data_IF_522395229903
#
_entry.id   IF_522395229903
#
_cell.length_a   1.000
_cell.length_b   1.000
_cell.length_c   1.000
_cell.angle_alpha   90.00
_cell.angle_beta   90.00
_cell.angle_gamma   90.00
#
_symmetry.space_group_name_H-M   'P 1'
#
loop_
_entity.id
_entity.type
_entity.pdbx_description
1 polymer ?
#
# COMPACT_ATOMS: atom_id res chain seq x y z
N UNK A 1 -1.00 21.65 2.82
CA UNK A 1 -1.16 20.64 4.32
C UNK A 1 -2.04 19.10 2.77
N UNK A 2 -1.46 18.62 3.68
CA UNK A 2 -2.03 16.68 2.89
C UNK A 2 -3.38 16.76 3.20
N UNK A 3 -4.10 16.27 1.99
CA UNK A 3 -5.73 16.21 2.28
C UNK A 3 -5.75 14.46 2.54
N UNK A 4 -6.38 14.11 3.71
CA UNK A 4 -6.86 12.54 3.86
C UNK A 4 -7.74 12.09 3.01
N UNK A 5 -7.48 11.00 1.97
CA UNK A 5 -8.78 10.82 1.24
C UNK A 5 -9.93 9.96 2.22
N UNK A 6 -11.19 10.29 1.17
CA UNK A 6 -12.18 9.67 2.08
C UNK A 6 -13.11 8.79 1.83
N UNK A 7 -12.93 9.01 0.72
CA UNK A 7 -14.00 7.48 -0.18
C UNK A 7 -12.75 7.58 -1.60
N UNK A 8 -12.60 5.84 -1.51
CA UNK A 8 -11.94 5.58 -2.77
C UNK A 8 -12.48 4.10 -2.82
N UNK A 9 -12.20 2.80 -4.21
CA UNK A 9 -12.49 1.83 -3.77
C UNK A 9 -11.14 1.56 -4.46
N UNK A 10 -10.19 0.95 -3.92
CA UNK A 10 -8.88 0.32 -3.75
C UNK A 10 -8.82 -0.66 -5.19
N UNK A 11 -9.44 -1.26 -5.51
CA UNK A 11 -9.59 -2.06 -6.98
C UNK A 11 -9.97 -1.12 -7.86
N UNK A 12 -11.01 -0.38 -7.97
CA UNK A 12 -10.82 0.76 -9.17
C UNK A 12 -9.39 1.45 -9.14
N UNK A 13 -9.07 1.69 -8.16
CA UNK A 13 -7.68 2.89 -7.84
C UNK A 13 -6.67 1.96 -8.64
N UNK A 14 -6.79 1.06 -7.90
CA UNK A 14 -5.63 -0.63 -8.95
C UNK A 14 -6.01 -0.27 -10.67
N UNK A 15 -7.21 -0.65 -11.08
CA UNK A 15 -7.49 -0.36 -12.62
C UNK A 15 -7.16 0.75 -12.84
N UNK A 16 -7.83 2.02 -12.68
CA UNK A 16 -7.43 3.41 -12.72
C UNK A 16 -5.68 2.81 -12.98
N UNK A 17 -4.82 2.77 -12.45
CA UNK A 17 -3.38 2.92 -12.36
C UNK A 17 -3.32 2.51 -13.77
N UNK A 18 -3.40 1.06 -13.78
CA UNK A 18 -3.06 0.49 -15.22
C UNK A 18 -4.00 1.03 -16.32
N UNK A 19 -5.16 1.97 -16.46
CA UNK A 19 -5.77 1.70 -17.46
C UNK A 19 -4.93 3.46 -17.93
N UNK A 20 -4.26 4.64 -16.71
CA UNK A 20 -3.86 5.29 -17.38
C UNK A 20 -2.24 4.87 -18.03
N UNK A 21 -1.89 4.06 -17.02
CA UNK A 21 -0.21 3.91 -17.62
C UNK A 21 1.10 4.79 -17.70
N UNK A 22 2.04 4.68 -17.94
CA UNK A 22 3.11 5.62 -17.81
C UNK A 22 2.57 6.82 -18.58
N UNK A 23 2.10 6.38 -19.19
CA UNK A 23 1.90 7.98 -20.27
C UNK A 23 0.80 9.12 -19.87
N UNK A 24 0.89 10.60 -20.01
CA UNK A 24 -0.03 11.48 -19.25
C UNK A 24 -0.99 11.40 -20.03
N UNK A 25 -2.11 11.21 -19.53
CA UNK A 25 -3.14 11.19 -20.20
C UNK A 25 -4.04 12.47 -19.57
N UNK A 26 -4.60 13.21 -20.85
CA UNK A 26 -5.68 14.02 -20.50
C UNK A 26 -7.32 13.81 -18.93
N UNK A 27 -7.54 14.50 -18.05
CA UNK A 27 -8.78 13.85 -17.48
C UNK A 27 -10.28 13.72 -17.77
N UNK A 28 -10.25 14.43 -18.66
CA UNK A 28 -11.49 14.05 -19.65
C UNK A 28 -11.66 12.89 -20.29
N UNK A 29 -10.59 12.21 -21.26
CA UNK A 29 -10.40 11.05 -21.53
C UNK A 29 -10.14 9.82 -20.15
N UNK A 30 -9.75 10.08 -18.82
CA UNK A 30 -9.73 9.31 -17.94
C UNK A 30 -11.26 9.18 -17.67
N UNK A 31 -11.63 10.06 -17.65
CA UNK A 31 -13.36 9.96 -17.17
C UNK A 31 -14.52 9.43 -18.01
N UNK A 32 -13.73 9.51 -19.16
CA UNK A 32 -14.84 8.98 -20.50
C UNK A 32 -14.62 7.76 -20.54
N UNK A 33 -13.10 7.35 -20.26
CA UNK A 33 -13.17 6.02 -20.59
C UNK A 33 -13.17 5.07 -18.98
N UNK A 34 -13.38 5.73 -18.33
CA UNK A 34 -13.53 4.83 -17.02
C UNK A 34 -15.30 4.91 -16.75
N UNK A 35 -15.66 3.93 -15.98
CA UNK A 35 -17.13 3.02 -16.04
C UNK A 35 -18.34 3.84 -14.62
N UNK A 36 -17.24 4.68 -14.26
CA UNK A 36 -18.03 4.94 -12.81
C UNK A 36 -17.99 6.51 -13.21
N UNK A 37 -19.19 6.94 -12.33
CA UNK A 37 -19.50 8.67 -12.36
C UNK A 37 -17.60 9.10 -12.50
N UNK A 38 -17.84 10.56 -13.13
CA UNK A 38 -17.09 11.66 -12.99
C UNK A 38 -16.67 11.69 -11.50
N UNK A 39 -17.50 12.22 -10.60
CA UNK A 39 -17.27 12.39 -8.85
C UNK A 39 -16.01 11.13 -8.57
N UNK A 40 -17.01 9.73 -8.76
CA UNK A 40 -16.26 8.81 -8.09
C UNK A 40 -14.88 8.82 -8.61
N UNK A 41 -14.21 8.49 -10.06
CA UNK A 41 -13.47 8.32 -10.80
C UNK A 41 -12.55 10.04 -10.30
N UNK A 42 -13.26 10.80 -10.01
CA UNK A 42 -12.53 12.36 -9.46
C UNK A 42 -11.68 11.98 -7.64
N UNK A 43 -12.43 10.83 -7.00
CA UNK A 43 -12.52 10.71 -5.45
C UNK A 43 -11.31 9.54 -5.54
N UNK A 44 -11.25 8.47 -6.91
CA UNK A 44 -10.18 7.49 -6.97
C UNK A 44 -9.31 8.39 -7.44
N UNK A 45 -9.01 9.09 -8.19
CA UNK A 45 -7.91 9.68 -8.33
C UNK A 45 -7.49 11.11 -7.33
N UNK A 46 -7.56 11.56 -6.57
CA UNK A 46 -7.38 12.31 -5.18
C UNK A 46 -6.64 11.02 -4.41
N UNK A 47 -7.73 9.75 -4.05
CA UNK A 47 -6.70 9.36 -3.43
C UNK A 47 -5.59 8.44 -3.73
N UNK A 48 -5.54 7.83 -4.88
CA UNK A 48 -4.54 7.25 -6.02
C UNK A 48 -3.37 8.59 -5.57
N UNK A 49 -3.48 9.81 -6.05
CA UNK A 49 -2.31 10.92 -5.77
C UNK A 49 -1.90 10.89 -4.74
N UNK A 50 -3.13 10.99 -3.32
CA UNK A 50 -2.18 11.09 -1.75
C UNK A 50 -1.51 9.73 -1.56
N UNK A 51 -1.72 9.06 -1.81
CA UNK A 51 -0.96 7.65 -1.86
C UNK A 51 0.23 7.65 -2.77
N UNK A 52 0.81 8.67 -3.84
CA UNK A 52 1.25 8.67 -4.74
C UNK A 52 1.41 7.23 -5.74
N UNK A 53 0.18 6.86 -5.60
CA UNK A 53 0.12 6.30 -7.03
C UNK A 53 0.00 6.55 -8.29
N UNK A 54 -0.29 7.94 -8.44
CA UNK A 54 -0.15 8.74 -9.53
C UNK A 54 0.02 9.69 -9.39
N UNK A 55 0.62 10.43 -10.22
CA UNK A 55 0.77 12.10 -10.71
C UNK A 55 -0.30 12.88 -11.60
N UNK A 56 -1.10 13.82 -10.43
CA UNK A 56 -1.82 14.51 -10.94
C UNK A 56 -1.45 15.86 -11.42
N UNK A 57 -0.87 16.60 -12.92
CA UNK A 57 -0.28 17.72 -13.08
C UNK A 57 -1.11 18.42 -13.71
N UNK A 58 -1.51 19.58 -14.95
CA UNK A 58 -2.02 20.79 -15.37
C UNK A 58 -2.60 20.15 -16.88
N UNK A 59 -1.50 18.81 -17.02
CA UNK A 59 -1.57 18.37 -18.63
C UNK A 59 -1.98 17.00 -18.22
N UNK A 60 -2.37 16.68 -17.64
CA UNK A 60 -3.48 15.28 -16.73
C UNK A 60 -3.25 14.75 -16.47
N UNK A 61 -2.92 13.14 -16.20
CA UNK A 61 -2.71 12.06 -14.96
C UNK A 61 -1.86 11.04 -15.87
N UNK A 62 -0.82 10.86 -14.76
CA UNK A 62 -0.16 9.65 -15.30
C UNK A 62 0.23 8.50 -14.16
N UNK A 63 -0.30 7.25 -13.83
CA UNK A 63 0.85 6.22 -12.95
C UNK A 63 1.96 6.22 -12.66
N UNK A 64 2.30 6.48 -11.06
CA UNK A 64 3.75 6.24 -11.11
C UNK A 64 4.30 4.40 -11.52
N UNK A 65 5.67 4.61 -11.08
CA UNK A 65 5.75 3.14 -11.11
C UNK A 65 5.06 2.61 -10.05
N UNK A 66 4.81 2.94 -8.69
CA UNK A 66 4.33 2.38 -7.61
C UNK A 66 3.16 1.84 -7.97
N UNK A 67 1.75 3.11 -8.65
CA UNK A 67 0.56 2.69 -9.01
C UNK A 67 0.87 1.23 -10.57
N UNK A 68 1.67 1.28 -11.53
CA UNK A 68 1.93 0.26 -12.09
C UNK A 68 1.90 -0.77 -11.41
N UNK A 69 2.98 -0.71 -10.53
CA UNK A 69 3.11 -2.24 -9.90
C UNK A 69 1.99 -2.79 -9.17
N UNK A 70 1.19 -1.76 -8.44
CA UNK A 70 0.07 -2.64 -8.09
C UNK A 70 -0.95 -2.97 -8.88
N UNK A 71 -1.38 -2.08 -10.12
CA UNK A 71 -2.18 -2.38 -11.22
C UNK A 71 -2.02 -4.36 -11.42
N UNK A 72 -0.53 -4.38 -11.68
CA UNK A 72 -0.26 -5.79 -12.48
C UNK A 72 -0.09 -6.67 -11.61
N UNK A 73 -0.18 -6.84 -10.06
CA UNK A 73 -0.47 -7.57 -8.76
C UNK A 73 -1.47 -8.73 -8.52
N UNK A 74 -2.15 -7.95 -9.44
CA UNK A 74 -4.36 -8.48 -9.02
C UNK A 74 -4.11 -9.72 -9.17
N UNK A 75 -3.06 -11.02 -9.11
CA UNK A 75 -3.01 -12.46 -9.09
C UNK A 75 -1.75 -12.30 -7.63
N UNK A 76 -0.98 -11.69 -7.73
CA UNK A 76 0.03 -11.92 -6.41
C UNK A 76 -0.74 -10.94 -4.89
N UNK A 77 -1.25 -11.55 -4.01
CA UNK A 77 -1.81 -10.82 -2.97
C UNK A 77 -0.82 -10.51 -2.37
N UNK A 78 0.01 -11.10 -1.73
CA UNK A 78 1.46 -10.55 -0.60
C UNK A 78 2.28 -9.50 -1.14
N UNK A 79 2.76 -9.76 -2.99
CA UNK A 79 3.24 -8.27 -3.62
C UNK A 79 2.16 -7.03 -3.44
N UNK A 80 1.07 -7.07 -3.76
CA UNK A 80 0.20 -6.25 -3.68
C UNK A 80 0.11 -5.76 -1.91
N UNK A 81 -0.04 -6.17 -1.13
CA UNK A 81 0.14 -5.70 -0.18
C UNK A 81 0.88 -5.03 0.55
N UNK A 82 2.37 -5.70 0.07
CA UNK A 82 3.87 -4.75 0.66
C UNK A 82 4.08 -3.66 0.08
N UNK A 83 3.34 -3.78 -1.46
CA UNK A 83 3.19 -2.13 -2.41
C UNK A 83 2.42 -0.84 -1.63
N UNK A 84 1.34 -1.67 -1.23
CA UNK A 84 0.26 -0.66 -0.42
C UNK A 84 0.73 -0.62 1.25
N UNK A 85 1.75 -1.30 1.62
CA UNK A 85 2.62 -0.96 2.98
C UNK A 85 3.33 0.22 2.56
N UNK A 86 4.11 -0.20 1.36
CA UNK A 86 4.99 1.36 0.87
C UNK A 86 4.58 2.43 0.77
N UNK A 87 2.92 2.45 -0.02
CA UNK A 87 2.14 3.46 -0.48
C UNK A 87 1.71 4.31 0.90
N UNK A 88 1.73 3.48 2.23
CA UNK A 88 1.10 4.00 3.10
C UNK A 88 2.20 4.49 3.82
N UNK A 89 3.68 3.81 4.23
CA UNK A 89 4.22 4.35 4.46
C UNK A 89 5.11 5.92 3.83
N UNK A 90 4.61 6.05 2.78
CA UNK A 90 4.97 7.28 1.81
C UNK A 90 4.02 8.34 1.92
N UNK A 91 3.07 8.37 2.85
CA UNK A 91 2.03 9.32 3.14
C UNK A 91 1.65 9.94 4.12
N UNK A 92 2.29 10.76 4.41
CA UNK A 92 2.59 11.83 5.61
C UNK A 92 1.34 11.27 6.95
N UNK A 93 0.39 11.45 6.42
CA UNK A 93 -1.10 11.21 7.56
C UNK A 93 -1.32 10.36 7.54
N UNK A 94 -0.91 8.73 6.82
CA UNK A 94 -1.14 7.74 7.31
C UNK A 94 -0.47 7.17 8.02
N UNK A 95 0.89 7.14 7.65
CA UNK A 95 2.24 7.42 8.48
C UNK A 95 2.12 7.47 10.14
N UNK A 96 2.12 8.86 9.85
CA UNK A 96 1.76 9.28 11.81
C UNK A 96 0.48 8.49 12.40
N UNK A 97 -1.07 8.52 11.64
CA UNK A 97 -1.60 7.64 11.89
C UNK A 97 -1.52 6.33 12.48
N UNK A 98 -0.59 5.31 11.99
CA UNK A 98 -0.04 3.81 12.48
C UNK A 98 0.64 4.30 13.41
N UNK A 99 1.89 4.94 13.64
CA UNK A 99 2.47 5.03 14.59
C UNK A 99 1.83 5.75 16.04
N UNK A 100 0.44 6.58 15.65
CA UNK A 100 -0.37 6.86 16.88
C UNK A 100 -0.86 5.70 17.13
N UNK A 101 -1.59 4.92 16.36
CA UNK A 101 -2.68 3.67 17.19
C UNK A 101 -1.97 2.52 17.62
N UNK A 102 -0.74 2.45 16.79
CA UNK A 102 0.43 1.83 17.83
C UNK A 102 1.02 2.24 19.26
N UNK A 103 0.81 2.75 19.30
CA UNK A 103 1.58 3.51 20.81
C UNK A 103 0.47 3.66 21.62
N UNK A 104 -0.94 4.06 21.07
CA UNK A 104 -1.85 4.35 22.10
C UNK A 104 -3.01 3.45 22.69
N UNK A 105 -2.89 2.00 21.85
CA UNK A 105 -4.09 1.21 22.26
C UNK A 105 -3.33 -0.21 22.52
N UNK A 106 -4.15 -1.82 22.45
CA UNK A 106 -3.98 -2.71 22.45
C UNK A 106 -3.91 -2.96 21.08
N UNK A 107 -2.31 -3.74 20.91
CA UNK A 107 -2.32 -4.30 19.65
C UNK A 107 -2.50 -4.80 18.57
N UNK A 108 -3.80 -5.26 19.26
CA UNK A 108 -4.51 -6.34 18.38
C UNK A 108 -6.09 -5.28 17.89
N UNK A 109 -6.11 -4.53 17.62
CA UNK A 109 -7.32 -3.50 17.24
C UNK A 109 -6.86 -1.95 17.33
N UNK A 110 -7.20 -1.59 15.43
CA UNK A 110 -8.02 -0.38 15.33
C UNK A 110 -8.98 -0.23 15.41
N UNK A 111 -9.74 0.48 16.49
CA UNK A 111 -11.05 1.39 16.69
C UNK A 111 -10.76 2.44 15.22
N UNK A 112 -12.44 2.48 14.79
CA UNK A 112 -12.55 3.82 13.84
C UNK A 112 -12.58 4.77 14.65
N UNK A 113 -13.12 5.00 15.74
CA UNK A 113 -13.18 5.96 16.91
C UNK A 113 -12.20 6.78 17.28
N UNK A 114 -11.38 5.44 17.62
CA UNK A 114 -9.50 6.46 18.21
C UNK A 114 -8.93 7.01 16.79
N UNK A 115 -9.27 6.31 15.47
CA UNK A 115 -8.93 7.10 14.54
C UNK A 115 -9.16 8.44 14.16
N UNK A 116 -10.33 8.40 13.89
CA UNK A 116 -11.32 9.88 14.02
C UNK A 116 -10.69 10.81 15.33
N UNK A 117 -10.74 10.39 16.48
CA UNK A 117 -9.52 11.41 17.44
C UNK A 117 -8.08 11.83 16.91
N UNK A 118 -7.73 10.71 16.42
CA UNK A 118 -6.29 10.84 16.35
C UNK A 118 -6.37 12.08 15.19
N UNK A 119 -6.93 12.19 13.94
CA UNK A 119 -7.24 12.59 12.91
C UNK A 119 -8.17 14.00 13.58
N UNK A 120 -8.61 13.93 14.41
CA UNK A 120 -9.78 15.72 14.78
C UNK A 120 -8.33 15.86 16.03
N UNK A 121 -7.51 15.68 16.49
CA UNK A 121 -6.41 16.26 17.48
C UNK A 121 -5.08 16.70 16.47
N UNK A 122 -4.69 16.17 15.18
CA UNK A 122 -4.03 16.48 14.62
C UNK A 122 -4.37 17.65 13.85
N UNK A 123 -4.02 19.29 14.03
CA UNK A 123 -4.81 20.04 13.01
C UNK A 123 -4.21 20.60 11.82
N UNK A 124 -3.09 19.45 11.32
CA UNK A 124 -2.52 19.90 9.91
C UNK A 124 -3.14 19.02 9.06
N UNK A 125 -4.06 18.26 9.18
CA UNK A 125 -4.88 18.28 7.95
C UNK A 125 -6.22 18.67 7.83
N UNK A 126 -6.21 18.72 6.15
CA UNK A 126 -7.08 19.73 5.81
C UNK A 126 -8.34 18.92 5.52
N UNK A 127 -9.45 19.30 6.26
CA UNK A 127 -10.81 18.20 6.22
C UNK A 127 -11.61 19.09 6.02
N UNK A 128 -11.29 20.15 5.38
CA UNK A 128 -12.62 21.31 4.80
C UNK A 128 -13.74 21.16 4.35
N UNK A 129 -13.99 20.06 3.84
CA UNK A 129 -15.58 19.77 3.39
C UNK A 129 -15.79 18.28 3.38
N UNK A 130 -16.15 17.35 4.64
CA UNK A 130 -16.73 16.02 4.78
C UNK A 130 -16.71 15.39 5.59
N UNK A 131 -17.02 14.11 5.96
CA UNK A 131 -16.75 13.62 7.77
C UNK A 131 -15.73 12.51 7.33
N UNK A 132 -14.91 13.23 8.93
CA UNK A 132 -14.18 12.49 9.36
C UNK A 132 -13.88 11.31 9.20
N UNK A 133 -14.92 10.40 9.82
CA UNK A 133 -15.73 9.63 9.82
C UNK A 133 -15.21 8.18 8.76
N UNK A 134 -15.52 9.16 7.55
CA UNK A 134 -14.93 8.16 5.87
C UNK A 134 -13.54 8.39 5.95
N UNK A 135 -13.05 9.32 6.26
CA UNK A 135 -11.69 9.25 6.54
C UNK A 135 -10.42 8.26 7.03
N UNK A 136 -11.44 7.77 8.20
CA UNK A 136 -11.30 6.92 9.44
C UNK A 136 -11.34 5.81 8.71
N UNK A 137 -12.68 5.47 8.02
CA UNK A 137 -12.84 4.54 7.49
C UNK A 137 -11.90 4.00 6.26
N UNK A 138 -11.57 4.75 5.74
CA UNK A 138 -10.97 5.32 4.31
C UNK A 138 -9.45 4.65 5.01
N UNK A 139 -8.58 4.65 5.86
CA UNK A 139 -7.33 4.27 6.27
C UNK A 139 -7.85 2.84 7.20
N UNK A 140 -8.55 2.78 8.18
CA UNK A 140 -8.50 1.11 8.06
C UNK A 140 -8.57 0.37 7.00
N UNK A 141 -9.22 0.75 5.47
CA UNK A 141 -9.31 -0.30 4.53
C UNK A 141 -8.06 -0.19 4.10
N UNK A 142 -7.32 0.95 3.89
CA UNK A 142 -5.96 0.83 3.43
C UNK A 142 -4.89 0.01 4.29
N UNK A 143 -4.96 -0.27 5.42
CA UNK A 143 -4.21 -1.05 6.38
C UNK A 143 -4.61 -2.55 5.75
N UNK A 144 -6.14 -2.80 5.65
CA UNK A 144 -6.35 -3.91 5.14
C UNK A 144 -5.90 -4.49 3.79
N UNK A 145 -5.82 -4.24 2.67
CA UNK A 145 -5.13 -4.06 1.62
C UNK A 145 -3.73 -3.73 1.49
N UNK A 146 -3.11 -3.32 2.45
CA UNK A 146 -1.89 -3.15 2.93
C UNK A 146 -1.26 -4.86 3.69
N UNK A 147 -2.31 -5.44 4.08
CA UNK A 147 -2.36 -6.89 4.63
C UNK A 147 -1.78 -6.89 6.18
N UNK A 148 -2.14 -5.46 7.13
CA UNK A 148 -1.50 -5.56 7.97
C UNK A 148 -2.86 -6.28 9.10
N UNK A 149 -4.05 -6.78 8.42
CA UNK A 149 -5.32 -7.04 9.30
C UNK A 149 -6.44 -7.44 8.60
N UNK A 150 -7.55 -7.45 9.30
CA UNK A 150 -9.10 -7.65 8.27
C UNK A 150 -9.91 -6.52 9.00
N UNK A 151 -10.51 -5.77 7.87
CA UNK A 151 -11.74 -4.98 8.33
C UNK A 151 -12.65 -5.25 8.80
N UNK A 152 -12.86 -4.60 10.01
CA UNK A 152 -14.63 -5.35 10.76
C UNK A 152 -15.70 -4.41 10.32
N UNK A 153 -16.83 -4.36 9.30
CA UNK A 153 -17.63 -3.61 9.92
C UNK A 153 -18.48 -3.32 11.08
N UNK A 154 -18.75 -2.41 11.86
CA UNK A 154 -19.72 -2.78 13.13
C UNK A 154 -20.86 -2.94 12.86
N UNK A 155 -21.61 -3.86 13.57
CA UNK A 155 -23.38 -4.03 13.63
C UNK A 155 -23.77 -4.24 14.82
N UNK A 156 -24.93 -3.41 15.57
CA UNK A 156 -25.21 -3.87 16.68
C UNK A 156 -25.12 -3.41 17.69
N UNK A 157 -24.14 -2.07 17.81
CA UNK A 157 -23.41 -1.53 18.94
C UNK A 157 -21.73 -1.99 19.01
N UNK A 158 -21.58 -3.23 17.84
CA UNK A 158 -19.89 -3.14 18.15
C UNK A 158 -19.79 -1.97 17.06
N UNK A 159 -18.14 -1.13 17.29
CA UNK A 159 -17.65 -0.46 16.54
C UNK A 159 -17.05 -1.36 15.50
N UNK A 160 -16.96 -0.30 14.45
CA UNK A 160 -15.81 -0.46 13.25
C UNK A 160 -14.37 -0.52 13.50
N UNK A 161 -13.97 -1.76 13.42
CA UNK A 161 -12.78 -1.73 13.78
C UNK A 161 -11.45 -1.97 12.58
N UNK A 162 -10.12 -2.14 12.62
CA UNK A 162 -9.56 -3.32 11.96
C UNK A 162 -8.77 -4.26 13.05
N UNK A 163 -8.72 -5.39 12.40
CA UNK A 163 -8.20 -6.54 14.00
C UNK A 163 -7.30 -6.71 12.93
N UNK A 164 -6.14 -6.57 13.80
CA UNK A 164 -4.58 -7.26 13.48
C UNK A 164 -4.82 -8.14 13.53
N UNK A 165 -3.94 -8.99 12.13
CA UNK A 165 -4.04 -10.18 11.76
C UNK A 165 -2.59 -11.01 11.75
N UNK A 166 -2.02 -9.78 11.12
CA UNK A 166 -0.99 -10.06 10.78
C UNK A 166 0.40 -8.76 11.32
N UNK A 167 0.86 -9.36 12.93
CA UNK A 167 1.50 -8.07 13.58
C UNK A 167 3.30 -8.47 12.83
N UNK A 168 3.47 -9.05 12.09
CA UNK A 168 4.92 -8.94 11.61
C UNK A 168 4.95 -7.93 10.02
N UNK A 169 3.43 -7.90 9.46
CA UNK A 169 3.13 -6.78 8.27
C UNK A 169 3.14 -5.32 8.84
N UNK A 170 2.75 -5.49 10.17
CA UNK A 170 2.14 -4.45 11.26
C UNK A 170 4.03 -3.27 11.48
N UNK A 171 4.68 -4.34 12.36
CA UNK A 171 6.22 -4.52 12.15
C UNK A 171 6.80 -3.81 10.44
N UNK A 172 6.74 -4.52 9.87
CA UNK A 172 6.99 -4.38 8.35
C UNK A 172 6.77 -2.54 8.05
N UNK A 173 5.88 -2.84 8.38
CA UNK A 173 5.34 -1.03 7.79
C UNK A 173 5.98 0.05 9.30
N UNK A 174 5.96 -0.16 10.19
CA UNK A 174 6.47 0.86 10.94
C UNK A 174 8.18 0.95 10.79
N UNK A 175 8.70 -0.09 10.84
CA UNK A 175 10.12 -0.08 9.93
C UNK A 175 10.10 0.60 8.88
N UNK A 176 9.62 0.65 8.02
CA UNK A 176 9.28 1.27 6.78
C UNK A 176 8.91 2.78 6.99
N UNK A 177 8.20 3.35 8.20
CA UNK A 177 7.51 4.66 8.43
C UNK A 177 9.06 5.13 9.04
N UNK A 178 9.42 4.54 10.02
CA UNK A 178 11.03 4.68 10.93
C UNK A 178 11.91 5.36 9.76
N UNK A 179 12.26 4.21 8.64
CA UNK A 179 13.23 4.29 7.57
C UNK A 179 13.70 5.96 6.85
N UNK A 180 11.50 6.20 6.63
CA UNK A 180 11.70 7.87 5.79
C UNK A 180 11.03 8.71 6.71
N UNK A 181 11.43 9.09 7.43
CA UNK A 181 11.15 9.92 8.38
C UNK A 181 11.72 9.62 10.23
N UNK A 182 12.82 9.80 9.83
CA UNK A 182 13.98 9.63 11.45
C UNK A 182 13.49 10.69 12.11
N UNK A 183 13.75 11.62 12.06
CA UNK A 183 13.21 12.95 12.98
C UNK A 183 12.22 12.49 13.94
N UNK A 184 10.61 11.97 13.71
CA UNK A 184 9.78 11.63 14.36
C UNK A 184 10.01 10.09 15.49
N UNK A 185 10.93 9.75 14.65
CA UNK A 185 11.33 8.29 15.88
C UNK A 185 12.38 8.74 17.13
N UNK A 186 12.43 9.59 17.35
CA UNK A 186 13.44 10.24 18.72
C UNK A 186 12.69 11.16 19.62
N UNK A 187 10.90 11.03 19.98
CA UNK A 187 10.08 11.99 20.41
C UNK A 187 9.52 10.88 21.27
N UNK A 188 9.29 9.24 21.08
CA UNK A 188 8.83 8.68 21.62
C UNK A 188 8.95 8.26 23.16
N UNK A 189 9.88 8.28 23.28
CA UNK A 189 10.05 8.13 25.09
C UNK A 189 10.64 9.33 25.72
N UNK A 190 10.08 8.98 27.46
CA UNK A 190 9.99 10.42 28.72
C UNK A 190 8.41 11.20 28.56
N UNK A 191 7.71 10.59 28.32
CA UNK A 191 6.48 11.22 29.12
C UNK A 191 5.44 9.99 30.33
N UNK A 192 6.30 9.00 30.43
CA UNK A 192 5.25 8.10 31.50
C UNK A 192 5.66 8.60 33.03
N UNK A 193 4.61 9.41 33.26
CA UNK A 193 4.49 9.80 34.82
C UNK A 193 4.25 8.89 35.78
N UNK A 194 5.33 8.00 36.29
CA UNK A 194 5.12 7.03 37.53
C UNK A 194 5.98 7.80 38.91
N UNK A 195 5.22 8.47 39.34
CA UNK A 195 5.86 8.48 40.94
C UNK A 195 4.79 7.77 41.85
N UNK A 196 5.96 6.69 41.80
CA UNK A 196 6.10 5.71 43.23
C UNK A 196 7.30 5.09 43.64
N UNK A 197 7.98 5.75 44.99
CA UNK A 197 8.67 4.99 45.66
C UNK A 197 7.96 4.12 46.10
N UNK A 198 8.68 2.96 46.73
CA UNK A 198 10.35 3.16 47.80
C UNK A 198 10.74 2.09 47.57
N UNK A 199 12.32 2.08 47.85
CA UNK A 199 12.86 1.14 48.40
C UNK A 199 13.68 0.27 48.20
N UNK A 200 15.05 0.34 47.43
CA UNK A 200 16.61 -0.08 48.70
C UNK A 200 16.59 -1.57 48.46
N UNK A 201 17.87 -1.66 48.27
CA UNK A 201 18.81 -2.73 48.43
C UNK A 201 19.06 -4.68 47.93
N UNK A 202 20.04 -4.40 46.88
CA UNK A 202 21.29 -5.31 47.01
C UNK A 202 21.00 -6.37 46.45
N UNK A 203 22.65 -6.40 45.88
CA UNK A 203 23.15 -7.66 45.79
C UNK A 203 23.53 -8.50 44.55
N UNK A 204 24.37 -8.83 44.08
CA UNK A 204 25.87 -9.31 43.77
C UNK A 204 25.48 -10.79 42.66
N UNK A 205 26.05 -10.45 41.40
CA UNK A 205 26.81 -11.12 40.75
C UNK A 205 26.30 -12.93 40.06
N UNK A 206 26.64 -13.10 38.94
CA UNK A 206 27.37 -14.01 38.19
C UNK A 206 27.58 -13.97 36.59
N UNK A 207 28.84 -14.17 36.31
CA UNK A 207 29.46 -14.49 34.73
C UNK A 207 28.88 -15.48 34.48
N UNK A 208 28.28 -15.64 33.13
CA UNK A 208 27.82 -16.64 32.39
C UNK A 208 28.25 -16.30 30.71
N UNK A 209 29.42 -16.64 30.05
CA UNK A 209 29.93 -16.22 28.78
C UNK A 209 29.25 -17.09 27.66
N UNK A 210 28.43 -16.86 27.20
CA UNK A 210 28.02 -17.92 25.82
C UNK A 210 28.75 -17.45 24.98
N UNK A 211 29.25 -17.90 23.93
CA UNK A 211 29.45 -17.85 22.13
C UNK A 211 28.11 -18.26 21.75
N UNK A 212 28.46 -16.38 20.98
CA UNK A 212 26.97 -16.42 20.08
C UNK A 212 27.60 -16.12 18.54
N UNK A 213 27.95 -16.77 17.71
CA UNK A 213 28.22 -16.18 16.22
C UNK A 213 27.48 -14.50 15.63
N UNK A 214 28.53 -14.00 15.59
CA UNK A 214 28.06 -12.67 15.58
C UNK A 214 27.10 -12.62 13.51
N UNK A 215 26.10 -12.26 13.93
CA UNK A 215 24.82 -11.92 12.51
C UNK A 215 25.28 -10.85 11.68
N UNK A 216 25.21 -11.64 10.74
CA UNK A 216 25.99 -10.44 9.59
C UNK A 216 24.72 -9.19 8.94
N UNK A 217 24.70 -8.57 10.11
CA UNK A 217 23.37 -7.61 10.28
C UNK A 217 24.03 -6.40 10.38
N UNK A 218 24.46 -5.39 9.64
CA UNK A 218 25.16 -4.39 9.83
C UNK A 218 26.02 -3.74 8.98
N UNK A 219 26.61 -4.75 7.80
CA UNK A 219 27.67 -4.11 6.92
C UNK A 219 26.89 -3.42 6.15
N UNK A 220 26.32 -2.71 5.86
CA UNK A 220 25.37 -2.27 4.98
C UNK A 220 25.73 -0.41 5.42
N UNK A 221 25.50 -0.45 6.80
CA UNK A 221 26.15 0.87 7.48
C UNK A 221 27.53 1.46 7.42
N UNK A 222 28.52 0.14 7.17
CA UNK A 222 29.90 0.65 7.04
C UNK A 222 30.46 1.18 5.81
N UNK A 223 29.17 0.38 4.71
CA UNK A 223 29.83 0.56 3.29
C UNK A 223 29.72 2.34 2.97
N UNK A 224 28.36 3.02 3.51
CA UNK A 224 27.73 4.52 3.21
C UNK A 224 29.05 5.25 3.90
N UNK A 225 29.54 5.15 4.60
CA UNK A 225 30.75 5.81 4.99
C UNK A 225 32.08 6.21 4.38
N UNK A 226 32.63 5.31 3.86
CA UNK A 226 34.09 5.72 3.15
C UNK A 226 34.10 5.15 1.92
N UNK A 227 34.32 5.93 1.01
CA UNK A 227 34.18 5.44 -0.69
C UNK A 227 35.77 5.10 -0.88
N UNK A 228 36.47 4.87 0.07
CA UNK A 228 37.48 3.76 -0.20
C UNK A 228 38.08 2.55 0.49
N UNK A 229 36.67 1.86 0.81
CA UNK A 229 36.49 0.31 1.12
C UNK A 229 37.04 -0.29 0.19
N UNK A 230 38.58 -0.78 -0.23
CA UNK A 230 38.69 -2.26 -0.48
C UNK A 230 38.58 -2.89 0.53
N UNK A 231 37.64 -4.54 0.36
CA UNK A 231 37.96 -5.83 1.08
C UNK A 231 38.54 -6.39 0.63
N UNK A 232 39.55 -7.46 1.07
CA UNK A 232 39.85 -8.83 0.31
C UNK A 232 38.56 -10.10 1.02
N UNK A 233 38.50 -10.64 -0.12
CA UNK A 233 38.10 -11.85 -0.11
C UNK A 233 38.54 -13.23 -0.28
N UNK A 234 39.02 -13.88 1.10
CA UNK A 234 39.58 -15.38 0.70
C UNK A 234 38.39 -16.75 1.09
N UNK A 235 38.91 -17.17 -0.73
CA UNK A 235 38.14 -18.32 -0.75
C UNK A 235 38.85 -19.37 -0.25
N UNK A 236 38.68 -20.45 0.67
CA UNK A 236 39.60 -21.81 0.76
C UNK A 236 38.75 -22.64 0.21
N UNK A 237 39.39 -23.42 -0.19
CA UNK A 237 38.45 -24.62 -1.25
C UNK A 237 39.28 -25.75 -0.56
N UNK A 238 38.86 -27.13 -0.40
CA UNK A 238 39.00 -27.99 0.00
C UNK A 238 39.68 -29.36 -0.75
N UNK A 239 38.97 -28.49 -2.38
CA UNK A 239 38.91 -29.51 -2.97
C UNK A 239 38.13 -30.55 -3.78
N UNK A 240 37.36 -30.74 -2.76
CA UNK A 240 36.12 -31.59 -2.69
C UNK A 240 35.15 -30.83 -3.77
N UNK A 241 35.00 -29.65 -3.96
CA UNK A 241 34.19 -28.84 -4.54
C UNK A 241 33.85 -29.18 -6.13
N UNK A 242 32.72 -29.00 -6.52
CA UNK A 242 32.18 -29.10 -7.86
C UNK A 242 33.00 -27.74 -8.80
N UNK A 243 33.72 -28.37 -9.62
CA UNK A 243 34.70 -27.44 -10.61
C UNK A 243 33.69 -26.37 -11.29
N UNK A 244 32.38 -27.00 -11.43
CA UNK A 244 30.83 -25.86 -12.27
C UNK A 244 31.01 -25.34 -11.15
N UNK A 245 30.17 -25.20 -10.11
CA UNK A 245 29.60 -24.69 -8.91
C UNK A 245 31.34 -23.59 -8.43
N UNK A 246 32.20 -23.72 -8.65
CA UNK A 246 33.17 -22.57 -8.17
C UNK A 246 33.10 -22.02 -9.30
N UNK A 247 33.52 -22.37 -10.73
CA UNK A 247 32.98 -21.53 -12.03
C UNK A 247 32.02 -20.64 -11.61
N UNK A 248 30.75 -20.77 -11.35
CA UNK A 248 29.55 -20.13 -11.46
C UNK A 248 29.81 -19.30 -10.31
N UNK A 249 30.41 -19.10 -9.16
CA UNK A 249 30.19 -18.65 -8.35
C UNK A 249 31.05 -17.29 -8.31
N UNK A 250 32.92 -17.54 -9.15
CA UNK A 250 33.63 -16.75 -9.69
C UNK A 250 33.07 -15.80 -11.00
N UNK A 251 32.15 -16.42 -11.53
CA UNK A 251 31.18 -15.63 -12.95
C UNK A 251 30.58 -14.18 -12.27
N UNK A 252 29.61 -15.32 -10.83
CA UNK A 252 28.50 -14.33 -10.25
C UNK A 252 29.19 -12.93 -9.80
N UNK A 253 30.32 -13.34 -9.10
CA UNK A 253 30.55 -12.06 -8.31
C UNK A 253 31.50 -11.03 -9.31
N UNK A 254 31.98 -11.93 -10.50
CA UNK A 254 32.69 -10.80 -11.55
C UNK A 254 31.57 -10.23 -12.10
N UNK A 255 30.39 -11.17 -12.63
CA UNK A 255 28.64 -10.00 -13.10
C UNK A 255 28.54 -8.78 -11.95
N UNK A 256 28.85 -9.47 -11.00
CA UNK A 256 28.12 -8.38 -10.17
C UNK A 256 28.78 -6.98 -9.45
N UNK A 257 30.26 -7.44 -9.78
CA UNK A 257 31.31 -6.43 -9.80
C UNK A 257 30.77 -5.12 -10.79
N UNK A 258 31.22 -5.85 -12.33
CA UNK A 258 31.07 -5.10 -13.55
C UNK A 258 29.50 -4.56 -13.65
N UNK A 259 28.38 -4.80 -13.01
CA UNK A 259 27.32 -4.98 -13.75
C UNK A 259 26.33 -3.37 -12.90
N UNK A 260 27.18 -3.04 -11.94
CA UNK A 260 26.93 -1.71 -10.96
C UNK A 260 27.20 -0.04 -12.09
N UNK A 261 27.52 -0.47 -13.13
CA UNK A 261 27.27 0.92 -14.19
C UNK A 261 26.16 0.53 -14.79
N UNK A 262 24.87 0.74 -14.81
CA UNK A 262 23.69 0.87 -15.90
C UNK A 262 23.40 -0.51 -16.67
N UNK A 263 22.31 -1.13 -16.29
CA UNK A 263 21.87 -1.74 -16.67
C UNK A 263 20.90 -3.28 -16.23
N UNK A 264 19.45 -3.33 -16.82
CA UNK A 264 18.54 -3.88 -16.15
C UNK A 264 19.06 -5.41 -16.33
N UNK A 265 18.25 -6.41 -15.61
CA UNK A 265 18.02 -7.95 -15.65
C UNK A 265 18.24 -8.33 -17.00
N UNK A 266 18.34 -8.87 -17.38
CA UNK A 266 17.39 -9.91 -18.78
C UNK A 266 17.34 -11.20 -18.25
N UNK A 267 16.16 -11.37 -18.26
CA UNK A 267 15.50 -12.57 -17.96
C UNK A 267 15.73 -13.45 -18.87
N UNK A 268 16.28 -14.65 -19.07
CA UNK A 268 17.10 -15.70 -20.24
C UNK A 268 15.57 -16.57 -20.19
N UNK A 269 15.03 -16.84 -21.44
CA UNK A 269 13.98 -17.31 -21.59
C UNK A 269 14.90 -19.42 -21.85
N UNK A 270 14.33 -19.92 -21.33
CA UNK A 270 14.49 -21.40 -21.39
C UNK A 270 14.00 -21.95 -22.43
N UNK A 271 14.15 -22.44 -23.62
CA UNK A 271 13.70 -22.72 -24.41
C UNK A 271 13.23 -24.42 -24.35
N UNK A 272 12.52 -25.13 -24.74
CA UNK A 272 11.80 -26.03 -24.32
C UNK A 272 11.29 -26.42 -25.14
N UNK A 273 11.95 -26.92 -26.88
CA UNK A 273 11.12 -27.56 -27.73
C UNK A 273 10.45 -28.91 -27.38
N UNK A 274 9.74 -28.57 -27.78
CA UNK A 274 8.43 -30.27 -27.78
C UNK A 274 7.28 -30.76 -29.34
N UNK A 275 8.10 -30.93 -29.65
CA UNK A 275 7.23 -31.48 -31.16
C UNK A 275 5.84 -32.37 -30.95
N UNK A 276 4.92 -31.94 -31.16
CA UNK A 276 3.88 -32.91 -31.59
C UNK A 276 2.82 -31.94 -32.61
N UNK A 277 2.63 -31.76 -33.62
CA UNK A 277 2.01 -32.84 -34.43
C UNK A 277 0.52 -32.75 -34.48
N UNK A 278 -0.31 -32.71 -35.62
CA UNK A 278 -1.24 -31.78 -36.45
C UNK A 278 -2.68 -32.04 -35.36
N UNK A 279 -3.73 -31.71 -35.68
CA UNK A 279 -5.05 -32.11 -35.88
C UNK A 279 -5.97 -31.01 -36.50
N UNK A 280 -6.03 -31.28 -37.83
CA UNK A 280 -7.33 -30.04 -38.72
C UNK A 280 -8.82 -30.45 -38.02
N UNK A 281 -9.36 -30.11 -37.42
CA UNK A 281 -11.06 -29.76 -37.76
C UNK A 281 -11.59 -29.08 -38.25
N UNK A 282 -12.35 -29.16 -39.21
CA UNK A 282 -12.92 -28.70 -40.13
C UNK A 282 -14.69 -28.44 -39.23
N UNK A 283 -15.47 -27.72 -39.75
CA UNK A 283 -16.48 -28.31 -39.93
C UNK A 283 -17.44 -27.59 -38.10
N UNK A 284 -18.43 -27.36 -38.27
CA UNK A 284 -19.72 -26.90 -38.41
C UNK A 284 -20.91 -25.29 -37.75
N UNK A 285 -20.76 -24.50 -38.56
CA UNK A 285 -22.21 -24.70 -39.07
C UNK A 285 -23.48 -24.35 -38.11
N UNK A 286 -24.01 -23.52 -38.11
CA UNK A 286 -25.48 -23.48 -38.40
C UNK A 286 -26.08 -22.72 -36.76
N UNK A 287 -27.45 -21.88 -36.85
CA UNK A 287 -28.36 -21.44 -36.39
C UNK A 287 -28.14 -20.36 -35.13
N UNK A 288 -28.25 -18.66 -35.89
CA UNK A 288 -29.48 -18.60 -36.47
C UNK A 288 -30.87 -18.58 -35.16
N UNK A 289 -31.17 -17.80 -34.16
CA UNK A 289 -32.42 -17.13 -33.74
C UNK A 289 -32.10 -15.62 -33.83
N UNK A 290 -33.01 -15.18 -33.81
CA UNK A 290 -33.35 -13.35 -33.87
C UNK A 290 -33.88 -13.12 -32.39
N UNK A 291 -33.88 -12.54 -31.36
CA UNK A 291 -34.83 -12.23 -30.54
C UNK A 291 -35.48 -11.10 -30.75
N UNK A 292 -36.45 -10.73 -30.55
CA UNK A 292 -37.30 -9.95 -31.34
C UNK A 292 -37.13 -8.55 -29.69
N UNK A 293 -37.66 -6.81 -30.88
CA UNK A 293 -37.31 -5.69 -30.19
C UNK A 293 -39.03 -5.17 -29.48
N UNK A 294 -38.70 -4.40 -28.81
CA UNK A 294 -39.42 -4.24 -27.62
C UNK A 294 -41.33 -3.59 -27.64
N UNK A 295 -41.83 -4.37 -26.34
CA UNK A 295 -42.67 -3.36 -25.86
C UNK A 295 -42.96 -2.38 -25.16
N UNK A 296 -43.54 -1.35 -25.76
CA UNK A 296 -44.69 -0.72 -25.78
C UNK A 296 -45.03 -0.02 -24.49
N UNK A 297 -44.73 1.29 -24.28
CA UNK A 297 -45.67 2.66 -23.70
C UNK A 297 -46.33 2.28 -22.49
N UNK A 298 -45.95 2.67 -22.09
CA UNK A 298 -46.86 2.94 -20.64
C UNK A 298 -46.37 4.90 -19.94
N UNK A 299 -47.24 5.71 -20.82
CA UNK A 299 -47.80 6.75 -20.36
C UNK A 299 -48.86 6.82 -18.94
N UNK A 300 -48.37 7.14 -17.78
CA UNK A 300 -49.46 7.63 -16.92
C UNK A 300 -49.14 8.98 -17.02
N UNK A 301 -50.04 10.00 -17.22
CA UNK A 301 -50.65 11.36 -16.60
C UNK A 301 -50.99 10.88 -15.24
N UNK A 302 -50.54 12.07 -14.10
CA UNK A 302 -51.11 12.28 -13.40
C UNK A 302 -50.48 13.48 -12.89
N UNK A 303 -51.41 14.89 -13.06
CA UNK A 303 -51.82 15.88 -12.15
C UNK A 303 -50.90 16.54 -10.80
N UNK A 304 -50.09 16.90 -11.17
CA UNK A 304 -51.29 18.52 -10.97
C UNK A 304 -51.21 18.52 -9.02
N UNK A 305 -50.62 19.03 -8.11
CA UNK A 305 -51.44 20.45 -7.06
C UNK A 305 -49.82 21.14 -6.49
N UNK A 306 -50.61 22.01 -6.96
CA UNK A 306 -49.99 23.58 -6.03
C UNK A 306 -50.38 23.34 -4.48
N UNK A 307 -49.17 23.80 -4.00
CA UNK A 307 -49.37 24.39 -2.46
C UNK A 307 -48.11 25.68 -1.90
N UNK A 308 -48.32 26.85 -2.77
CA UNK A 308 -47.83 27.69 -2.14
C UNK A 308 -48.97 28.07 -0.62
N UNK A 309 -47.38 28.23 -0.04
CA UNK A 309 -47.75 28.76 1.28
C UNK A 309 -46.23 29.75 1.69
N UNK A 310 -46.49 30.75 1.85
CA UNK A 310 -46.57 31.99 2.97
C UNK A 310 -45.42 31.96 3.40
N UNK A 311 -44.85 33.59 3.48
CA UNK A 311 -43.90 34.12 4.11
C UNK A 311 -44.42 34.67 5.77
N UNK A 312 -43.84 34.03 6.65
CA UNK A 312 -44.31 34.82 7.94
C UNK A 312 -43.27 35.90 8.63
N UNK A 313 -43.40 37.32 8.17
CA UNK A 313 -42.24 38.34 8.99
C UNK A 313 -42.37 37.96 10.29
N UNK A 314 -40.96 37.76 11.02
CA UNK A 314 -40.69 37.88 12.27
C UNK A 314 -40.11 39.21 12.68
N UNK A 315 -40.25 40.16 13.57
CA UNK A 315 -39.80 41.08 13.98
C UNK A 315 -38.39 40.57 14.98
#
# INVERSE_FOLDING_TARGET
MPNIPRTADLDRVSDLCGLVGTTVKRKEVVYDVSETSKRTTHSDIQYAKALGLMQVTDKGIKATNLGIDISQTNKDEVRREALFREAVANFEPYATLVMKMSTSGSNEVFERRDVDRHIRVNSDYDLKDGPREKAATMFLQTLEAAGVGRYVVGRKGNQTRLEIEDEEALNELLALISEKNPEEAEEVDENGVSNAEPSNENSTSRASHTHTNPSIAGLDKVLQSNPQFTFEIQLNLDGTEDPVNVQNLVAGIKEGWEGNSSGQPTEREEYTADESDGLENEMQSEDNQPNPAPEQDGEDDSADESSDSSLGDFE
#
